data_IF_065630784578
#
_entry.id   IF_065630784578
#
_cell.length_a   1.000
_cell.length_b   1.000
_cell.length_c   1.000
_cell.angle_alpha   90.00
_cell.angle_beta   90.00
_cell.angle_gamma   90.00
#
_symmetry.space_group_name_H-M   'P 1'
#
loop_
_entity.id
_entity.type
_entity.pdbx_description
1 polymer ?
#
# COMPACT_ATOMS: atom_id res chain seq x y z
N UNK A 1 -11.83 6.23 -14.60
CA UNK A 1 -11.14 6.47 -13.06
C UNK A 1 -11.60 5.74 -12.19
N UNK A 2 -11.26 4.75 -12.15
CA UNK A 2 -11.65 3.36 -11.09
C UNK A 2 -11.61 4.18 -10.12
N UNK A 3 -12.24 3.97 -8.93
CA UNK A 3 -12.40 4.32 -7.32
C UNK A 3 -11.24 3.55 -6.34
N UNK A 4 -10.21 3.51 -5.60
CA UNK A 4 -9.81 2.69 -4.93
C UNK A 4 -10.10 3.09 -3.90
N UNK A 5 -10.40 1.51 -3.25
CA UNK A 5 -11.65 1.45 -2.07
C UNK A 5 -10.08 1.02 -0.64
N UNK A 6 -9.85 2.39 -0.14
CA UNK A 6 -8.86 2.32 0.77
C UNK A 6 -9.66 1.48 2.22
N UNK A 7 -9.17 0.08 2.86
CA UNK A 7 -9.85 0.20 3.78
C UNK A 7 -8.32 0.06 5.15
N UNK A 8 -8.95 0.52 6.15
CA UNK A 8 -8.21 0.43 7.18
C UNK A 8 -7.23 -1.14 7.40
N UNK A 9 -6.30 -1.00 7.60
CA UNK A 9 -5.04 -2.57 8.12
C UNK A 9 -5.55 -2.52 9.85
N UNK A 10 -5.86 -3.86 10.25
CA UNK A 10 -6.44 -3.60 11.78
C UNK A 10 -4.20 -3.21 12.71
N UNK A 11 -4.51 -2.46 13.46
CA UNK A 11 -3.59 -1.82 14.04
C UNK A 11 -4.03 -1.95 15.46
N UNK A 12 -2.70 -2.35 16.37
CA UNK A 12 -3.00 -2.25 17.67
C UNK A 12 -3.53 -0.87 18.30
N UNK A 13 -3.71 -0.57 19.54
CA UNK A 13 -3.95 1.04 19.80
C UNK A 13 -2.63 2.39 19.87
N UNK A 14 -1.23 1.21 19.64
CA UNK A 14 -0.36 2.64 19.45
C UNK A 14 -0.11 2.54 18.03
N UNK A 15 -0.25 1.76 16.73
CA UNK A 15 0.24 1.88 15.72
C UNK A 15 -0.30 3.17 15.32
N UNK A 16 0.16 3.80 14.12
CA UNK A 16 -0.37 4.55 13.49
C UNK A 16 -1.23 4.30 12.07
N UNK A 17 -1.89 5.03 11.90
CA UNK A 17 -2.81 4.65 10.54
C UNK A 17 -2.46 4.09 9.38
N UNK A 18 -2.75 3.10 9.10
CA UNK A 18 -2.33 2.05 8.20
C UNK A 18 -3.63 1.78 7.04
N UNK A 19 -3.29 1.76 5.73
CA UNK A 19 -4.35 1.27 4.69
C UNK A 19 -4.11 0.78 3.74
N UNK A 20 -4.98 -0.49 3.55
CA UNK A 20 -4.56 -1.04 1.92
C UNK A 20 -5.88 -1.29 1.32
N UNK A 21 -5.25 -1.24 -0.32
CA UNK A 21 -5.95 -1.19 -1.38
C UNK A 21 -5.52 -2.91 -2.10
N UNK A 22 -6.99 -3.59 -2.52
CA UNK A 22 -6.16 -4.41 -3.74
C UNK A 22 -6.72 -3.67 -4.99
N UNK A 23 -5.62 -3.87 -6.22
CA UNK A 23 -6.11 -3.73 -7.16
C UNK A 23 -5.59 -4.73 -8.28
N UNK A 24 -6.28 -5.83 -9.11
CA UNK A 24 -6.03 -6.75 -9.96
C UNK A 24 -5.19 -7.72 -8.70
N UNK A 25 -4.12 -8.00 -8.96
CA UNK A 25 -3.45 -8.98 -7.64
C UNK A 25 -2.35 -8.03 -7.23
N UNK A 26 -2.17 -7.00 -7.22
CA UNK A 26 -1.76 -5.92 -6.48
C UNK A 26 -2.11 -5.60 -5.30
N UNK A 27 -1.97 -5.38 -4.10
CA UNK A 27 -1.82 -4.98 -2.93
C UNK A 27 -1.17 -3.81 -2.74
N UNK A 28 -1.47 -2.69 -2.48
CA UNK A 28 -1.12 -1.46 -2.19
C UNK A 28 -1.27 -1.18 -0.75
N UNK A 29 -0.11 -0.64 0.29
CA UNK A 29 -0.50 0.00 1.37
C UNK A 29 0.26 0.95 1.55
N UNK A 30 -0.33 2.50 2.40
CA UNK A 30 0.15 3.23 2.72
C UNK A 30 -0.06 3.14 4.76
N UNK A 31 1.54 3.34 5.02
CA UNK A 31 1.48 3.60 6.42
C UNK A 31 2.43 4.51 6.93
N UNK A 32 2.37 4.19 8.44
CA UNK A 32 3.31 5.53 8.82
C UNK A 32 4.26 4.60 9.34
N UNK A 33 5.95 4.55 9.08
CA UNK A 33 7.21 4.25 9.59
C UNK A 33 7.99 5.14 10.20
N UNK A 34 7.95 4.80 11.78
CA UNK A 34 8.68 5.55 11.91
C UNK A 34 8.55 7.48 12.27
N UNK A 35 7.40 7.68 11.72
CA UNK A 35 6.85 8.54 12.02
C UNK A 35 7.11 9.44 9.99
N UNK A 36 7.66 8.70 9.60
CA UNK A 36 6.98 8.87 8.01
C UNK A 36 6.54 7.87 7.01
N UNK A 37 5.59 8.79 6.58
CA UNK A 37 4.80 8.20 5.57
C UNK A 37 5.37 7.27 4.91
N UNK A 38 4.91 6.32 4.33
CA UNK A 38 5.35 4.81 3.50
C UNK A 38 4.61 4.20 2.69
N UNK A 39 4.69 3.96 1.49
CA UNK A 39 3.58 2.97 0.97
C UNK A 39 4.67 1.74 0.37
N UNK A 40 3.71 0.96 0.11
CA UNK A 40 4.35 -0.73 -0.65
C UNK A 40 3.33 -1.38 -1.87
N UNK A 41 4.03 -1.98 -2.30
CA UNK A 41 3.08 -2.22 -3.15
C UNK A 41 3.58 -3.72 -3.41
N UNK A 42 2.83 -4.87 -2.80
CA UNK A 42 2.78 -6.32 -2.98
C UNK A 42 2.43 -7.01 -4.22
N UNK A 43 2.89 -7.53 -4.85
CA UNK A 43 2.05 -8.71 -5.69
C UNK A 43 1.85 -10.21 -5.23
N UNK A 44 0.63 -10.61 -5.72
CA UNK A 44 0.25 -12.12 -5.03
C UNK A 44 0.73 -13.09 -6.02
N UNK A 45 1.82 -13.79 -5.32
CA UNK A 45 2.72 -15.55 -6.34
C UNK A 45 2.70 -15.98 -5.86
N UNK A 46 2.58 -17.43 -6.96
CA UNK A 46 2.15 -18.53 -6.28
C UNK A 46 1.06 -19.00 -5.96
N UNK A 47 0.90 -20.30 -5.65
CA UNK A 47 -0.48 -21.04 -5.48
C UNK A 47 -0.89 -20.91 -4.35
N UNK A 48 -0.48 -20.38 -3.38
CA UNK A 48 -0.43 -20.35 -1.83
C UNK A 48 -0.61 -19.05 -1.31
N UNK A 49 -1.33 -17.99 -2.16
CA UNK A 49 -1.23 -16.69 -2.00
C UNK A 49 -0.28 -15.75 -1.69
N UNK A 50 1.06 -16.35 -1.63
CA UNK A 50 2.81 -15.88 -1.35
C UNK A 50 2.39 -14.06 -1.51
N UNK A 51 2.62 -13.25 -0.84
CA UNK A 51 2.89 -11.93 -1.50
C UNK A 51 4.14 -11.10 -0.97
N UNK A 52 4.96 -10.70 -2.38
CA UNK A 52 6.08 -9.94 -2.72
C UNK A 52 5.71 -8.73 -2.58
N UNK A 53 6.58 -7.82 -2.10
CA UNK A 53 6.81 -6.49 -2.22
C UNK A 53 7.98 -6.32 -2.98
N UNK A 54 7.37 -5.81 -4.47
CA UNK A 54 7.50 -5.78 -5.59
C UNK A 54 7.96 -3.71 -5.96
N UNK A 55 7.34 -2.65 -4.92
CA UNK A 55 7.82 -1.38 -4.96
C UNK A 55 7.66 -1.07 -3.84
N UNK A 56 8.55 0.03 -2.88
CA UNK A 56 7.92 0.67 -1.92
C UNK A 56 8.61 2.39 -1.71
N UNK A 57 8.37 2.99 -1.18
CA UNK A 57 8.94 4.10 -1.16
C UNK A 57 8.43 5.26 0.04
N UNK A 58 8.71 6.25 0.16
CA UNK A 58 8.34 6.96 1.42
C UNK A 58 7.81 8.16 0.47
N UNK A 59 6.46 9.21 1.11
CA UNK A 59 6.54 10.03 0.70
C UNK A 59 6.07 11.34 2.25
N UNK A 60 5.97 12.65 1.73
CA UNK A 60 5.93 13.69 2.56
C UNK A 60 4.46 13.85 3.29
N UNK A 61 3.50 13.09 2.83
CA UNK A 61 2.67 12.38 3.59
C UNK A 61 1.46 11.68 3.40
N UNK A 62 1.28 11.61 4.22
CA UNK A 62 0.23 10.13 4.19
C UNK A 62 -0.67 10.03 2.89
N UNK A 63 -1.20 11.08 3.07
CA UNK A 63 -2.06 10.96 1.13
C UNK A 63 -1.12 11.37 0.08
N UNK A 64 0.17 11.49 0.38
CA UNK A 64 0.88 11.41 -0.75
C UNK A 64 1.61 10.16 -1.25
N UNK A 65 0.93 9.31 0.13
CA UNK A 65 2.10 8.01 0.27
C UNK A 65 1.02 6.88 -0.52
N UNK A 66 -0.37 7.76 -0.17
CA UNK A 66 -1.41 6.82 -1.16
C UNK A 66 -1.26 6.55 -2.79
N UNK A 67 -1.03 8.25 -2.69
CA UNK A 67 -1.32 8.45 -4.35
C UNK A 67 -0.30 7.96 -4.89
N UNK A 68 1.62 7.75 -4.21
CA UNK A 68 2.49 7.12 -5.08
C UNK A 68 2.27 5.53 -5.17
N UNK A 69 1.42 5.45 -4.15
CA UNK A 69 1.41 3.86 -4.59
C UNK A 69 0.56 3.70 -5.86
N UNK A 70 -0.46 4.16 -5.64
CA UNK A 70 -1.25 4.47 -6.50
C UNK A 70 -1.11 4.41 -8.07
N UNK A 71 0.57 5.28 -8.43
CA UNK A 71 0.92 5.73 -9.55
C UNK A 71 2.11 4.63 -10.10
N UNK A 72 2.47 4.05 -8.80
CA UNK A 72 3.64 2.85 -9.09
C UNK A 72 2.79 1.64 -9.64
N UNK A 73 1.81 1.53 -8.84
CA UNK A 73 0.77 0.53 -9.06
C UNK A 73 0.29 0.42 -10.92
N UNK A 74 0.10 2.04 -11.15
CA UNK A 74 -0.48 1.55 -12.80
C UNK A 74 0.49 1.32 -14.05
N UNK A 75 1.69 1.89 -13.22
CA UNK A 75 2.74 1.77 -13.95
C UNK A 75 3.62 0.36 -13.89
N UNK A 76 3.30 -0.41 -12.72
CA UNK A 76 3.95 -1.83 -12.57
C UNK A 76 2.57 -2.68 -13.40
N UNK A 77 1.38 -2.63 -13.52
CA UNK A 77 0.54 -3.17 -13.67
C UNK A 77 0.74 -3.44 -15.51
#
# INVERSE_FOLDING_TARGET
>A
MADIDWKPLPTGLWTPPAVFAEVGNLVLQAFTDDGVPTWEISKKTGERGEWNVIAKGTADSFEAAKAAALFEAGATS
#
